data_IF_142612225017
#
_entry.id   IF_142612225017
#
_cell.length_a   1.000
_cell.length_b   1.000
_cell.length_c   1.000
_cell.angle_alpha   90.00
_cell.angle_beta   90.00
_cell.angle_gamma   90.00
#
_symmetry.space_group_name_H-M   'P 1'
#
loop_
_entity.id
_entity.type
_entity.pdbx_description
1 polymer ?
#
# COMPACT_ATOMS: atom_id res chain seq x y z
N UNK A 1 -17.06 -16.62 20.74
CA UNK A 1 -17.76 -15.31 19.82
C UNK A 1 -17.03 -14.70 19.31
N UNK A 2 -16.88 -14.66 18.27
CA UNK A 2 -16.85 -13.28 17.60
C UNK A 2 -16.68 -12.60 17.51
N UNK A 3 -15.41 -11.29 17.48
CA UNK A 3 -15.89 -9.83 17.54
C UNK A 3 -16.18 -9.16 16.56
N UNK A 4 -17.20 -8.27 16.02
CA UNK A 4 -17.13 -7.82 15.07
C UNK A 4 -16.53 -6.33 14.80
N UNK A 5 -16.08 -6.52 13.53
CA UNK A 5 -15.46 -5.10 13.15
C UNK A 5 -15.85 -4.66 12.35
N UNK A 6 -16.11 -3.54 12.10
CA UNK A 6 -16.92 -2.70 11.56
C UNK A 6 -16.08 -1.71 10.89
N UNK A 7 -15.62 -1.52 9.73
CA UNK A 7 -14.47 -0.96 8.81
C UNK A 7 -15.15 0.33 8.20
N UNK A 8 -15.03 1.86 8.28
CA UNK A 8 -15.80 2.92 7.54
C UNK A 8 -14.91 3.00 6.21
N UNK A 9 -15.44 3.48 5.36
CA UNK A 9 -14.74 3.12 4.04
C UNK A 9 -13.60 1.69 3.67
N UNK A 10 -14.08 2.03 1.65
CA UNK A 10 -12.98 1.21 1.05
C UNK A 10 -11.85 1.17 0.64
N UNK A 11 -11.37 2.48 1.17
CA UNK A 11 -10.13 3.07 0.19
C UNK A 11 -8.87 2.12 0.50
N UNK A 12 -7.82 2.24 0.22
CA UNK A 12 -6.17 1.67 0.31
C UNK A 12 -6.18 0.95 2.10
N UNK A 13 -6.41 1.73 3.09
CA UNK A 13 -6.39 1.40 4.11
C UNK A 13 -7.27 1.23 4.98
N UNK A 14 -8.54 1.14 4.36
CA UNK A 14 -9.84 0.27 4.41
C UNK A 14 -9.62 -1.13 4.35
N UNK A 15 -9.42 -1.28 3.00
CA UNK A 15 -9.20 -2.75 2.38
C UNK A 15 -7.79 -3.57 3.05
N UNK A 16 -7.21 -2.50 3.28
CA UNK A 16 -5.64 -3.21 3.79
C UNK A 16 -6.26 -3.66 5.21
N UNK A 17 -6.62 -3.07 6.09
CA UNK A 17 -7.08 -3.49 7.50
C UNK A 17 -8.24 -4.36 7.40
N UNK A 18 -9.14 -4.47 6.82
CA UNK A 18 -10.03 -5.36 6.66
C UNK A 18 -10.01 -6.98 6.36
N UNK A 19 -8.43 -6.65 5.16
CA UNK A 19 -7.83 -8.28 4.96
C UNK A 19 -7.06 -8.54 5.85
N UNK A 20 -6.23 -7.79 6.39
CA UNK A 20 -5.52 -8.44 7.90
C UNK A 20 -6.24 -8.94 9.17
N UNK A 21 -7.51 -8.59 9.30
CA UNK A 21 -8.31 -8.73 10.20
C UNK A 21 -9.13 -10.34 10.08
N UNK A 22 -9.13 -10.27 8.21
CA UNK A 22 -10.15 -11.39 8.04
C UNK A 22 -8.99 -12.75 8.09
N UNK A 23 -8.09 -12.58 8.12
CA UNK A 23 -6.63 -13.76 8.62
C UNK A 23 -6.81 -14.04 9.60
N UNK A 24 -7.50 -13.10 10.89
CA UNK A 24 -7.64 -13.23 12.01
C UNK A 24 -8.75 -13.93 12.62
N UNK A 25 -8.51 -15.23 13.18
CA UNK A 25 -10.18 -16.63 13.04
C UNK A 25 -11.32 -15.62 13.84
N UNK A 26 -10.43 -14.46 14.75
CA UNK A 26 -11.55 -14.42 15.84
C UNK A 26 -12.50 -12.65 15.63
N UNK A 27 -12.30 -12.75 14.70
CA UNK A 27 -12.79 -11.09 13.93
C UNK A 27 -13.67 -11.99 12.97
N UNK A 28 -15.12 -11.01 12.66
CA UNK A 28 -16.06 -10.71 12.15
C UNK A 28 -15.50 -9.62 10.95
N UNK A 29 -15.31 -9.22 10.47
CA UNK A 29 -15.39 -7.90 9.63
C UNK A 29 -16.10 -7.62 8.31
N UNK A 30 -16.59 -6.57 8.85
CA UNK A 30 -17.89 -5.52 7.63
C UNK A 30 -16.96 -4.55 7.09
N UNK A 31 -17.39 -4.31 5.90
CA UNK A 31 -16.44 -3.03 5.37
C UNK A 31 -17.36 -2.48 5.14
N UNK A 32 -17.91 -1.10 5.12
CA UNK A 32 -18.75 -0.26 4.48
C UNK A 32 -18.41 1.02 3.91
N UNK A 33 -18.85 1.16 2.55
CA UNK A 33 -18.23 2.21 1.83
C UNK A 33 -19.64 3.28 1.15
N UNK A 34 -19.18 4.34 1.11
CA UNK A 34 -20.67 5.73 0.50
C UNK A 34 -20.95 5.18 -0.47
N UNK A 35 -19.92 5.31 -1.29
CA UNK A 35 -19.96 4.94 -2.61
C UNK A 35 -20.88 3.33 -3.16
N UNK A 36 -21.33 3.94 -4.48
CA UNK A 36 -22.07 2.59 -5.17
C UNK A 36 -21.50 1.64 -5.44
N UNK A 37 -20.12 2.53 -6.34
CA UNK A 37 -19.75 1.04 -7.34
C UNK A 37 -18.15 1.58 -6.93
N UNK A 38 -17.58 0.99 -6.83
CA UNK A 38 -16.05 0.41 -5.93
C UNK A 38 -15.73 1.30 -7.55
N UNK A 39 -15.06 1.93 -7.47
CA UNK A 39 -13.80 2.68 -9.12
C UNK A 39 -12.63 2.47 -8.61
N UNK A 40 -12.32 1.26 -9.25
CA UNK A 40 -10.88 0.99 -9.78
C UNK A 40 -9.96 2.27 -10.44
N UNK A 41 -10.34 3.24 -11.19
CA UNK A 41 -9.93 3.44 -12.04
C UNK A 41 -9.57 5.14 -11.73
N UNK A 42 -9.78 5.79 -10.04
CA UNK A 42 -9.96 6.56 -9.82
C UNK A 42 -8.30 6.34 -8.91
N UNK A 43 -7.67 6.90 -8.38
CA UNK A 43 -6.57 7.50 -7.80
C UNK A 43 -5.09 8.01 -7.90
N UNK A 44 -4.17 7.74 -6.79
CA UNK A 44 -2.77 8.10 -7.31
C UNK A 44 -1.87 7.33 -7.42
N UNK A 45 -1.12 7.45 -8.05
CA UNK A 45 -0.10 6.49 -7.45
C UNK A 45 0.56 6.56 -6.49
N UNK A 46 0.77 5.22 -5.24
CA UNK A 46 1.01 4.86 -4.24
C UNK A 46 2.53 4.60 -4.22
N UNK A 47 3.08 5.21 -3.16
CA UNK A 47 4.55 4.90 -2.71
C UNK A 47 4.34 3.88 -1.47
N UNK A 48 5.12 2.63 -2.04
CA UNK A 48 5.08 1.49 -0.83
C UNK A 48 6.80 1.81 -0.24
N UNK A 49 6.30 2.13 1.21
CA UNK A 49 7.59 1.89 2.27
C UNK A 49 7.97 0.25 2.41
N UNK A 50 9.08 -0.22 2.59
CA UNK A 50 9.72 -1.58 2.59
C UNK A 50 8.87 -1.84 3.75
N UNK A 51 8.48 -0.95 4.97
CA UNK A 51 7.87 -1.91 6.01
C UNK A 51 6.00 -1.74 5.44
N UNK A 52 5.85 -1.25 4.63
CA UNK A 52 4.38 -1.50 4.30
C UNK A 52 4.47 -2.85 3.38
N UNK A 53 5.43 -2.95 2.26
CA UNK A 53 5.25 -3.91 1.41
C UNK A 53 5.18 -5.39 2.43
N UNK A 54 6.16 -5.57 3.24
CA UNK A 54 6.18 -6.47 4.22
C UNK A 54 5.03 -7.08 4.94
N UNK A 55 3.87 -5.86 5.31
CA UNK A 55 2.86 -6.11 5.58
C UNK A 55 1.71 -6.59 4.52
N UNK A 56 1.69 -5.84 3.56
CA UNK A 56 0.92 -6.11 2.45
C UNK A 56 1.60 -7.91 2.20
N UNK A 57 2.20 -8.29 1.78
CA UNK A 57 2.80 -9.11 1.36
C UNK A 57 2.22 -10.57 2.03
N UNK A 58 1.88 -9.92 3.30
CA UNK A 58 0.71 -10.82 4.00
C UNK A 58 -0.45 -11.27 3.56
N UNK A 59 -1.18 -10.05 2.61
CA UNK A 59 -2.50 -9.95 2.53
C UNK A 59 -2.46 -10.57 0.91
N UNK A 60 -1.41 -10.83 -0.01
CA UNK A 60 -0.82 -11.26 -1.29
C UNK A 60 -0.41 -10.33 -2.04
N UNK A 61 0.21 -8.84 -2.00
CA UNK A 61 1.15 -7.91 -2.34
C UNK A 61 1.93 -8.64 -3.95
N UNK A 62 2.43 -9.50 -3.35
CA UNK A 62 3.29 -10.39 -3.99
C UNK A 62 3.30 -11.80 -4.70
N UNK A 63 1.49 -11.30 -5.19
CA UNK A 63 1.21 -12.63 -6.68
C UNK A 63 0.98 -11.42 -7.40
N UNK A 64 1.00 -9.97 -6.83
CA UNK A 64 0.38 -8.76 -8.13
C UNK A 64 1.70 -8.88 -9.32
N UNK A 65 1.44 -8.95 -10.46
CA UNK A 65 2.30 -8.62 -11.71
C UNK A 65 3.87 -7.68 -11.25
N UNK A 66 4.80 -8.03 -11.38
CA UNK A 66 5.56 -7.41 -11.29
C UNK A 66 5.78 -5.84 -12.22
N UNK A 67 5.18 -6.29 -12.97
CA UNK A 67 4.90 -4.63 -14.48
C UNK A 67 3.61 -3.58 -13.89
N UNK A 68 3.41 -4.02 -12.99
CA UNK A 68 2.46 -2.88 -12.25
C UNK A 68 3.02 -2.26 -10.97
N UNK A 69 4.53 -2.17 -10.65
CA UNK A 69 5.10 -1.89 -10.23
C UNK A 69 6.34 -1.06 -10.33
N UNK A 70 6.69 0.12 -10.13
CA UNK A 70 7.74 0.66 -10.47
C UNK A 70 8.67 1.22 -9.09
N UNK A 71 10.00 0.69 -9.41
CA UNK A 71 11.30 0.16 -8.26
C UNK A 71 11.77 1.77 -8.50
N UNK A 72 11.72 3.15 -7.83
CA UNK A 72 12.72 4.13 -8.33
C UNK A 72 14.30 3.92 -7.34
N UNK A 73 15.01 4.01 -8.32
CA UNK A 73 16.58 3.74 -8.22
C UNK A 73 17.23 4.86 -7.23
N UNK A 74 16.78 6.37 -7.51
CA UNK A 74 17.16 7.61 -7.29
C UNK A 74 15.93 8.64 -7.13
N UNK A 75 16.25 9.22 -5.62
CA UNK A 75 15.14 10.46 -5.20
C UNK A 75 15.77 11.62 -5.30
N UNK A 76 15.57 12.60 -5.95
CA UNK A 76 16.09 13.86 -6.51
C UNK A 76 15.07 14.87 -5.57
N UNK A 77 15.78 15.53 -5.00
CA UNK A 77 15.23 17.20 -3.98
C UNK A 77 15.64 18.57 -4.84
N UNK A 78 14.38 18.90 -5.46
CA UNK A 78 14.59 20.68 -6.09
C UNK A 78 14.20 21.66 -5.31
N UNK A 79 14.62 22.47 -5.70
CA UNK A 79 14.29 24.15 -4.58
C UNK A 79 12.42 24.04 -5.53
N UNK A 80 11.71 25.25 -4.97
CA UNK A 80 11.01 25.79 -5.99
C UNK A 80 11.86 26.22 -7.25
N UNK A 81 13.04 26.69 -7.27
CA UNK A 81 13.67 27.43 -7.96
C UNK A 81 14.67 26.18 -9.37
N UNK A 82 13.99 24.95 -9.15
CA UNK A 82 14.37 24.05 -9.72
C UNK A 82 15.67 24.02 -9.66
N UNK A 83 16.44 24.10 -8.49
CA UNK A 83 17.75 24.13 -8.15
C UNK A 83 17.84 22.90 -7.30
N UNK A 84 18.76 21.57 -8.10
CA UNK A 84 19.08 20.25 -7.24
C UNK A 84 19.52 20.73 -5.82
N UNK A 85 18.51 19.75 -4.98
CA UNK A 85 19.31 20.43 -3.61
C UNK A 85 20.34 18.84 -3.24
N UNK A 86 19.72 18.07 -3.02
CA UNK A 86 20.80 16.85 -2.96
C UNK A 86 19.66 15.24 -3.72
N UNK A 87 20.05 14.24 -3.45
CA UNK A 87 20.29 12.91 -4.21
C UNK A 87 19.75 12.03 -3.39
N UNK A 88 19.12 10.92 -3.27
CA UNK A 88 19.20 9.79 -2.48
C UNK A 88 18.83 8.67 -3.39
N UNK A 89 19.91 7.95 -3.07
CA UNK A 89 19.70 6.73 -4.16
C UNK A 89 19.45 5.29 -3.12
N UNK A 90 18.26 4.90 -3.75
CA UNK A 90 17.68 4.28 -3.30
C UNK A 90 18.33 2.45 -3.53
N UNK A 91 18.91 2.39 -4.58
CA UNK A 91 19.31 1.22 -5.37
C UNK A 91 19.53 -0.19 -4.01
N UNK A 92 19.94 0.26 -2.85
CA UNK A 92 20.56 -0.45 -1.27
C UNK A 92 19.43 -0.59 -1.02
N UNK A 93 18.38 0.02 -1.26
CA UNK A 93 17.06 -0.44 0.08
C UNK A 93 16.07 -1.09 -0.85
N UNK A 94 16.08 -1.03 -1.98
CA UNK A 94 15.29 -1.81 -3.30
C UNK A 94 15.76 -3.17 -2.80
N UNK A 95 16.88 -3.58 -3.20
CA UNK A 95 17.69 -4.59 -2.78
C UNK A 95 17.30 -5.77 -2.04
N UNK A 96 17.47 -5.53 -0.91
CA UNK A 96 17.02 -5.49 0.16
C UNK A 96 15.30 -6.41 0.49
N UNK A 97 14.55 -5.13 -0.23
CA UNK A 97 13.05 -5.39 0.34
C UNK A 97 12.03 -6.10 -1.13
N UNK A 98 13.13 -7.16 -2.09
CA UNK A 98 12.57 -7.43 -2.90
C UNK A 98 12.41 -9.45 -2.26
N UNK A 99 12.57 -9.01 -1.44
CA UNK A 99 13.03 -10.64 -0.93
C UNK A 99 11.51 -10.97 -0.24
#
# INVERSE_FOLDING_TARGET
MKKKIAVIGSGIAGLTIANLFKEISNFEVMVYEKEKILSLDEGYGVQLAPNTISILNKIGLSNINNKEFFNPTKLNFYSSDNQKICDLDLSRFNSEKSK
#
